data_IF_018832070573
#
_entry.id   IF_018832070573
#
_cell.length_a   1.000
_cell.length_b   1.000
_cell.length_c   1.000
_cell.angle_alpha   90.00
_cell.angle_beta   90.00
_cell.angle_gamma   90.00
#
_symmetry.space_group_name_H-M   'P 1'
#
loop_
_entity.id
_entity.type
_entity.pdbx_description
1 polymer ?
#
# COMPACT_ATOMS: atom_id res chain seq x y z
N UNK A 1 11.44 -31.61 -10.71
CA UNK A 1 10.61 -31.43 -9.22
C UNK A 1 11.20 -31.30 -7.66
N UNK A 2 11.52 -30.18 -7.02
CA UNK A 2 12.53 -30.64 -5.95
C UNK A 2 11.33 -31.30 -4.85
N UNK A 3 11.85 -32.23 -4.29
CA UNK A 3 11.15 -33.04 -3.28
C UNK A 3 12.62 -33.17 -1.81
N UNK A 4 11.06 -33.20 -0.94
CA UNK A 4 11.93 -33.51 0.41
C UNK A 4 12.37 -35.05 0.41
N UNK A 5 12.93 -35.48 1.81
CA UNK A 5 13.45 -36.35 1.60
C UNK A 5 12.56 -37.78 2.35
N UNK A 6 11.67 -37.44 2.23
CA UNK A 6 10.18 -38.26 1.60
C UNK A 6 10.19 -38.54 0.44
N UNK A 7 10.32 -37.79 -0.31
CA UNK A 7 10.11 -37.89 -1.55
C UNK A 7 8.63 -37.04 -2.34
N UNK A 8 8.11 -36.49 -0.97
CA UNK A 8 6.80 -35.56 -1.25
C UNK A 8 7.40 -33.90 -2.01
N UNK A 9 6.45 -33.29 -2.96
CA UNK A 9 6.97 -31.73 -3.30
C UNK A 9 6.92 -31.07 -1.81
N UNK A 10 8.06 -30.36 -2.53
CA UNK A 10 7.61 -29.52 -1.28
C UNK A 10 7.15 -27.45 -1.59
N UNK A 11 6.39 -27.45 -0.49
CA UNK A 11 5.97 -26.26 0.07
C UNK A 11 6.94 -25.96 1.28
N UNK A 12 7.33 -24.81 0.92
CA UNK A 12 8.84 -24.18 1.79
C UNK A 12 8.28 -23.19 3.08
N UNK A 13 7.27 -22.34 2.49
CA UNK A 13 6.26 -21.45 3.24
C UNK A 13 5.47 -22.06 3.82
N UNK A 14 4.95 -23.13 3.48
CA UNK A 14 3.41 -23.64 4.07
C UNK A 14 1.99 -22.67 3.88
N UNK A 15 1.85 -21.99 2.65
CA UNK A 15 0.79 -21.49 2.19
C UNK A 15 -0.42 -22.29 1.93
N UNK A 16 0.22 -23.60 1.31
CA UNK A 16 -0.43 -24.42 0.40
C UNK A 16 -0.53 -24.64 -1.27
N UNK A 17 0.50 -23.84 -1.29
CA UNK A 17 1.22 -23.59 -2.76
C UNK A 17 2.50 -24.37 -2.70
N UNK A 18 2.50 -25.38 -4.17
CA UNK A 18 4.13 -25.91 -3.90
C UNK A 18 5.42 -24.88 -4.66
N UNK A 19 5.82 -25.27 -4.24
CA UNK A 19 7.42 -24.20 -4.60
C UNK A 19 7.69 -24.20 -6.17
N UNK A 20 6.68 -24.84 -6.92
CA UNK A 20 7.05 -25.14 -8.67
C UNK A 20 5.95 -24.49 -8.94
N UNK A 21 4.66 -23.54 -8.42
CA UNK A 21 3.78 -23.01 -8.81
C UNK A 21 3.45 -21.32 -7.67
N UNK A 22 4.72 -21.41 -6.70
CA UNK A 22 4.44 -20.80 -5.98
C UNK A 22 5.60 -19.32 -6.23
N UNK A 23 4.75 -18.38 -6.70
CA UNK A 23 5.46 -16.73 -7.44
C UNK A 23 6.15 -16.21 -6.12
N UNK A 24 6.01 -16.33 -4.62
CA UNK A 24 5.80 -15.66 -3.45
C UNK A 24 6.14 -16.52 -2.69
N UNK A 25 7.57 -17.14 -2.48
CA UNK A 25 8.79 -17.58 -1.78
C UNK A 25 8.32 -17.70 -0.20
N UNK A 26 8.14 -16.68 0.41
CA UNK A 26 8.17 -16.21 1.59
C UNK A 26 6.65 -15.62 2.21
N UNK A 27 5.47 -15.78 2.18
CA UNK A 27 4.16 -15.61 2.38
C UNK A 27 4.00 -16.26 3.96
N UNK A 28 3.24 -14.88 4.97
CA UNK A 28 3.48 -14.88 6.00
C UNK A 28 2.35 -15.93 6.96
N UNK A 29 2.94 -16.85 7.85
CA UNK A 29 2.40 -17.83 8.06
C UNK A 29 0.93 -17.36 8.46
N UNK A 30 -0.14 -18.92 8.16
CA UNK A 30 -1.53 -18.56 7.83
C UNK A 30 -2.08 -17.52 7.00
N UNK A 31 -1.64 -16.35 6.68
CA UNK A 31 -2.43 -15.71 5.29
C UNK A 31 -3.39 -16.37 4.22
N UNK A 32 -4.14 -15.99 3.98
CA UNK A 32 -4.95 -16.51 2.73
C UNK A 32 -4.12 -15.78 1.51
N UNK A 33 -3.60 -16.79 0.64
CA UNK A 33 -2.82 -16.47 -0.69
C UNK A 33 -3.88 -16.99 -1.50
N UNK A 34 -3.52 -16.19 -3.32
CA UNK A 34 -3.76 -16.45 -4.55
C UNK A 34 -3.64 -18.09 -4.83
N UNK A 35 -4.14 -18.51 -6.32
CA UNK A 35 -3.80 -19.34 -6.98
C UNK A 35 -1.88 -19.20 -7.50
N UNK A 36 -1.19 -18.29 -6.87
CA UNK A 36 0.06 -18.15 -7.21
C UNK A 36 0.87 -18.26 -6.04
N UNK A 37 0.05 -18.52 -5.02
CA UNK A 37 0.86 -18.99 -3.39
C UNK A 37 1.19 -16.81 -3.27
N UNK A 38 0.58 -15.96 -3.60
CA UNK A 38 0.90 -14.76 -3.13
C UNK A 38 -0.54 -14.22 -1.99
N UNK A 39 0.22 -13.39 -1.34
CA UNK A 39 -1.03 -12.67 -0.34
C UNK A 39 -1.25 -11.61 -1.46
N UNK A 40 -3.14 -11.69 -1.03
CA UNK A 40 -3.36 -10.72 -1.83
C UNK A 40 -3.66 -9.06 -1.24
N UNK A 41 -3.34 -8.41 -2.38
CA UNK A 41 -3.32 -6.93 -2.76
C UNK A 41 -4.65 -6.07 -3.60
N UNK A 42 -5.33 -6.10 -2.82
CA UNK A 42 -6.94 -5.96 -2.96
C UNK A 42 -7.17 -4.71 -4.52
N UNK A 43 -6.23 -3.79 -3.87
CA UNK A 43 -6.63 -2.70 -4.59
C UNK A 43 -5.05 -2.02 -5.55
N UNK A 44 -4.14 -3.21 -5.47
CA UNK A 44 -2.95 -3.16 -6.23
C UNK A 44 -2.65 -2.19 -6.61
N UNK A 45 -2.09 -1.44 -4.88
CA UNK A 45 -0.73 -0.54 -4.47
C UNK A 45 0.23 -0.83 -4.40
N UNK A 46 0.58 -2.07 -3.84
CA UNK A 46 1.87 -2.28 -3.53
C UNK A 46 2.04 -3.49 -2.42
N UNK A 47 0.85 -2.39 -1.62
CA UNK A 47 0.78 -3.26 0.58
C UNK A 47 0.03 -4.35 0.33
N UNK A 48 0.15 -5.72 0.53
CA UNK A 48 -0.77 -6.27 0.81
C UNK A 48 -1.80 -6.04 1.95
N UNK A 49 -3.39 -6.86 1.66
CA UNK A 49 -4.80 -6.44 2.35
C UNK A 49 -4.32 -6.03 3.67
N UNK A 50 -3.59 -6.98 4.20
CA UNK A 50 -2.98 -7.09 5.79
C UNK A 50 -2.53 -5.89 6.39
N UNK A 51 -1.54 -5.50 5.67
CA UNK A 51 -0.90 -4.48 6.02
C UNK A 51 -1.09 -3.45 5.93
N UNK A 52 -2.60 -3.08 4.44
CA UNK A 52 -2.58 -1.75 4.16
C UNK A 52 -4.04 -1.01 4.92
N UNK A 53 -3.95 -0.17 5.20
CA UNK A 53 -4.85 0.54 6.14
C UNK A 53 -5.51 2.29 5.54
N UNK A 54 -5.50 1.80 4.22
CA UNK A 54 -5.88 3.00 3.44
C UNK A 54 -6.74 2.17 2.25
N UNK A 55 -7.37 0.99 1.97
CA UNK A 55 -8.23 0.07 1.38
C UNK A 55 -9.12 0.76 -0.11
N UNK A 56 -8.55 0.80 -1.05
CA UNK A 56 -8.84 1.29 -2.28
C UNK A 56 -8.08 2.32 -2.83
N UNK A 57 -6.92 3.00 -2.39
CA UNK A 57 -5.81 3.67 -2.98
C UNK A 57 -6.08 3.44 -4.36
N UNK A 58 -6.06 3.96 -5.08
CA UNK A 58 -6.41 4.47 -6.41
C UNK A 58 -4.78 4.00 -7.44
N UNK A 59 -5.43 3.00 -8.27
CA UNK A 59 -4.13 2.16 -8.93
C UNK A 59 -2.72 3.23 -9.59
N UNK A 60 -1.85 2.77 -9.16
CA UNK A 60 -0.56 3.94 -9.67
C UNK A 60 -0.07 4.75 -8.94
N UNK A 61 -1.42 5.47 -7.97
CA UNK A 61 -1.08 6.61 -6.85
C UNK A 61 0.18 5.64 -6.11
N UNK A 62 0.94 6.87 -5.67
CA UNK A 62 2.49 5.91 -4.92
C UNK A 62 1.67 6.15 -3.51
N UNK A 63 2.26 5.17 -2.55
CA UNK A 63 2.03 5.14 -1.11
C UNK A 63 3.12 4.98 -0.62
N UNK A 64 2.61 5.01 0.65
CA UNK A 64 3.63 4.76 2.00
C UNK A 64 3.71 3.55 2.34
N UNK A 65 4.32 3.22 3.28
CA UNK A 65 4.59 1.25 3.51
C UNK A 65 3.01 1.43 4.52
N UNK A 66 2.14 1.91 4.45
CA UNK A 66 0.95 1.22 4.87
C UNK A 66 -0.33 1.59 4.14
N UNK A 67 0.03 1.77 2.44
CA UNK A 67 -0.77 1.53 1.57
C UNK A 67 -1.44 2.54 0.96
N UNK A 68 -1.14 3.62 2.32
CA UNK A 68 -2.18 5.13 2.56
C UNK A 68 -1.56 6.12 1.19
N UNK A 69 -1.93 6.80 0.12
CA UNK A 69 -1.37 7.98 -0.42
C UNK A 69 -0.53 9.08 -0.08
N UNK A 70 0.16 9.61 -0.48
CA UNK A 70 1.21 10.42 0.12
C UNK A 70 0.76 11.47 0.05
N UNK A 71 0.98 12.16 1.61
CA UNK A 71 0.61 13.71 1.80
C UNK A 71 2.18 14.54 2.23
N UNK A 72 2.99 15.29 0.72
CA UNK A 72 4.17 15.56 0.90
C UNK A 72 4.41 16.66 1.92
N UNK A 73 3.83 17.65 2.42
CA UNK A 73 3.78 19.00 2.90
C UNK A 73 3.09 18.87 4.26
N UNK A 74 2.51 17.57 4.50
CA UNK A 74 2.06 17.07 5.96
C UNK A 74 0.56 17.98 5.73
N UNK A 75 -0.12 19.01 5.29
CA UNK A 75 -1.28 19.52 5.26
C UNK A 75 -2.65 19.43 5.64
N UNK A 76 -2.20 17.34 5.70
CA UNK A 76 -3.68 16.81 6.14
C UNK A 76 -4.10 16.83 4.33
N UNK A 77 -4.21 16.92 3.32
CA UNK A 77 -4.66 16.56 1.93
C UNK A 77 -3.89 16.04 1.29
N UNK A 78 -4.10 15.00 0.61
CA UNK A 78 -3.13 13.73 -0.21
C UNK A 78 -2.79 14.81 -1.79
N UNK A 79 -1.52 14.14 -2.01
CA UNK A 79 -0.60 14.86 -3.47
C UNK A 79 -2.10 14.99 -4.72
N UNK A 80 -2.58 13.69 -4.62
CA UNK A 80 -3.68 13.65 -5.78
C UNK A 80 -4.99 14.91 -5.87
N UNK A 81 -5.25 15.33 -4.55
CA UNK A 81 -6.33 16.47 -4.21
C UNK A 81 -5.54 17.54 -3.58
N UNK A 82 -4.38 18.03 -3.29
CA UNK A 82 -3.87 19.48 -3.23
C UNK A 82 -3.13 19.98 -4.41
N UNK A 83 -3.98 20.91 -4.16
CA UNK A 83 -3.88 22.27 -5.89
C UNK A 83 -2.47 23.18 -4.97
N UNK A 84 -2.06 23.03 -3.78
CA UNK A 84 -1.12 23.94 -3.53
C UNK A 84 0.20 22.70 -2.33
N UNK A 85 0.97 22.29 -2.97
CA UNK A 85 2.01 21.09 -2.62
C UNK A 85 2.83 21.32 -1.79
N UNK A 86 3.03 23.17 -1.25
CA UNK A 86 4.06 23.16 -0.54
C UNK A 86 3.29 24.47 0.59
N UNK A 87 2.31 23.95 0.86
CA UNK A 87 1.87 24.65 2.69
C UNK A 87 2.78 24.59 3.86
N UNK A 88 3.06 25.87 4.29
CA UNK A 88 3.63 25.79 5.13
C UNK A 88 3.34 24.75 6.58
N UNK A 89 4.08 24.35 7.42
CA UNK A 89 4.06 23.51 8.33
C UNK A 89 2.71 24.01 9.23
N UNK A 90 1.76 24.08 9.61
CA UNK A 90 1.35 24.62 10.74
C UNK A 90 0.03 25.20 10.24
N UNK A 91 0.41 25.98 9.27
CA UNK A 91 -0.83 26.70 8.24
C UNK A 91 -2.39 26.29 8.03
N UNK A 92 -3.63 26.73 8.08
CA UNK A 92 -4.74 25.99 8.22
C UNK A 92 -5.25 25.65 7.04
N UNK A 93 -5.25 25.19 6.19
CA UNK A 93 -5.90 24.89 5.08
C UNK A 93 -7.30 24.09 5.09
N UNK A 94 -7.73 24.85 3.20
CA UNK A 94 -8.93 23.99 3.38
C UNK A 94 -9.10 22.86 2.55
N UNK A 95 -10.17 22.61 2.29
CA UNK A 95 -10.25 21.34 1.59
C UNK A 95 -9.12 20.57 0.10
N UNK A 96 -8.62 21.83 -0.11
CA UNK A 96 -7.62 21.58 -1.44
C UNK A 96 -6.47 22.00 -1.21
N UNK A 97 -6.19 21.92 0.27
CA UNK A 97 -4.52 21.62 0.75
C UNK A 97 -4.26 23.26 0.58
N UNK A 98 -4.95 24.80 0.24
CA UNK A 98 -4.49 25.73 -0.22
C UNK A 98 -4.76 26.72 1.52
N UNK A 99 -3.53 27.53 1.50
CA UNK A 99 -3.66 28.30 3.14
C UNK A 99 -5.42 29.10 3.36
N UNK A 100 -5.82 29.30 4.18
CA UNK A 100 -6.46 30.01 4.57
C UNK A 100 -6.22 31.72 4.71
N UNK A 101 -6.82 32.34 3.49
CA UNK A 101 -6.42 33.90 3.57
C UNK A 101 -7.37 34.79 4.32
N UNK A 102 -6.98 34.70 6.14
CA UNK A 102 -7.24 34.92 7.20
C UNK A 102 -7.09 36.50 7.21
N UNK A 103 -6.63 37.03 6.62
CA UNK A 103 -6.10 38.61 6.85
C UNK A 103 -7.12 39.45 5.50
N UNK A 104 -7.36 38.43 4.72
CA UNK A 104 -7.95 38.68 3.42
C UNK A 104 -7.07 39.47 2.55
N UNK A 105 -5.79 39.29 2.35
CA UNK A 105 -4.85 39.82 1.19
C UNK A 105 -4.49 39.26 0.04
N UNK A 106 -5.24 38.46 -0.25
CA UNK A 106 -5.13 37.42 -1.32
C UNK A 106 -4.37 36.48 -1.68
N UNK A 107 -3.49 36.15 -0.53
CA UNK A 107 -2.14 34.98 -0.23
C UNK A 107 -2.79 34.34 0.66
#
# INVERSE_FOLDING_TARGET
VMVDVTGCEVDSDHDGVLDKQDRCADTHEGTVVDEHGCELDGDQDGVVDRLDKCPGTAEGVPVDRSGCELDCDGDGVVNSKDNCPRTPAGAAVDAQGCELDTDGDGV
#
